data_IF_508289226609
#
_entry.id   IF_508289226609
#
_cell.length_a   1.000
_cell.length_b   1.000
_cell.length_c   1.000
_cell.angle_alpha   90.00
_cell.angle_beta   90.00
_cell.angle_gamma   90.00
#
_symmetry.space_group_name_H-M   'P 1'
#
loop_
_entity.id
_entity.type
_entity.pdbx_description
1 polymer ?
#
# COMPACT_ATOMS: atom_id res chain seq x y z
N UNK A 1 6.25 -10.26 -9.04
CA UNK A 1 7.70 -10.64 -9.27
C UNK A 1 7.47 -12.47 -9.85
N UNK A 2 8.61 -12.50 -10.61
CA UNK A 2 9.07 -13.67 -11.06
C UNK A 2 10.00 -14.50 -10.10
N UNK A 3 9.00 -15.37 -9.14
CA UNK A 3 9.92 -16.44 -8.41
C UNK A 3 9.79 -18.37 -8.90
N UNK A 4 11.32 -18.43 -9.15
CA UNK A 4 11.68 -19.16 -9.76
C UNK A 4 10.87 -20.23 -9.57
N UNK A 5 10.46 -20.67 -7.94
CA UNK A 5 9.16 -21.61 -7.83
C UNK A 5 7.98 -22.10 -8.17
N UNK A 6 7.75 -20.83 -8.58
CA UNK A 6 6.05 -20.04 -9.38
C UNK A 6 5.81 -20.11 -10.43
N UNK A 7 7.08 -19.70 -11.55
CA UNK A 7 7.03 -19.18 -12.87
C UNK A 7 6.91 -20.90 -13.49
N UNK A 8 7.67 -22.10 -13.28
CA UNK A 8 6.49 -23.33 -13.66
C UNK A 8 5.25 -23.78 -13.91
N UNK A 9 4.65 -23.09 -12.32
CA UNK A 9 3.05 -23.19 -12.47
C UNK A 9 2.64 -22.48 -13.49
N UNK A 10 3.04 -21.36 -13.90
CA UNK A 10 2.06 -19.93 -14.80
C UNK A 10 2.50 -20.42 -16.24
N UNK A 11 3.64 -21.01 -16.65
CA UNK A 11 3.63 -21.39 -17.93
C UNK A 11 3.07 -22.77 -18.54
N UNK A 12 3.43 -23.56 -17.42
CA UNK A 12 2.11 -24.99 -17.51
C UNK A 12 0.76 -24.86 -17.35
N UNK A 13 -0.03 -23.54 -16.48
CA UNK A 13 -1.40 -23.19 -16.88
C UNK A 13 -1.32 -22.72 -18.01
N UNK A 14 -0.76 -21.47 -18.35
CA UNK A 14 -0.54 -20.59 -19.56
C UNK A 14 -0.71 -22.13 -20.96
N UNK A 15 0.40 -22.72 -21.10
CA UNK A 15 -0.12 -23.75 -21.61
C UNK A 15 -1.37 -24.30 -22.20
N UNK A 16 -1.56 -25.13 -21.16
CA UNK A 16 -2.75 -25.62 -20.89
C UNK A 16 -4.10 -25.07 -21.05
N UNK A 17 -4.13 -23.49 -21.11
CA UNK A 17 -5.23 -22.79 -21.49
C UNK A 17 -5.08 -22.25 -22.92
N UNK A 18 -4.04 -22.53 -23.56
CA UNK A 18 -3.24 -21.94 -24.69
C UNK A 18 -3.38 -20.30 -24.69
N UNK A 19 -3.52 -19.91 -23.41
CA UNK A 19 -3.18 -18.67 -23.14
C UNK A 19 -1.71 -17.58 -23.75
N UNK A 20 -1.56 -16.49 -23.99
CA UNK A 20 -0.67 -15.95 -24.13
C UNK A 20 -0.05 -15.92 -22.40
N UNK A 21 1.46 -15.10 -22.05
CA UNK A 21 2.03 -15.37 -20.51
C UNK A 21 3.04 -14.28 -21.31
N UNK A 22 2.79 -13.17 -20.53
CA UNK A 22 4.28 -12.44 -20.48
C UNK A 22 4.67 -12.11 -19.15
N UNK A 23 6.17 -11.80 -18.63
CA UNK A 23 6.46 -11.71 -17.43
C UNK A 23 6.84 -10.20 -17.60
N UNK A 24 6.43 -9.47 -17.05
CA UNK A 24 5.97 -8.10 -17.18
C UNK A 24 7.69 -7.14 -16.59
N UNK A 25 8.20 -7.95 -15.67
CA UNK A 25 9.59 -7.92 -15.36
C UNK A 25 10.92 -7.72 -16.53
N UNK A 26 10.49 -8.82 -17.62
CA UNK A 26 11.14 -9.62 -18.97
C UNK A 26 11.15 -8.13 -19.98
N UNK A 27 10.03 -7.54 -19.60
CA UNK A 27 9.68 -6.55 -20.85
C UNK A 27 10.44 -5.09 -20.48
N UNK A 28 11.06 -4.12 -21.42
CA UNK A 28 11.78 -3.01 -21.25
C UNK A 28 11.08 -1.93 -21.68
N UNK A 29 9.54 -2.34 -20.83
CA UNK A 29 8.43 -0.80 -21.20
C UNK A 29 8.89 -0.02 -20.05
N UNK A 30 9.05 0.10 -19.01
CA UNK A 30 9.26 1.10 -17.73
C UNK A 30 11.03 1.02 -18.46
N UNK A 31 11.69 2.43 -18.84
CA UNK A 31 12.96 2.50 -19.04
C UNK A 31 13.60 3.29 -17.30
N UNK A 32 12.87 4.31 -17.10
CA UNK A 32 13.24 4.94 -15.36
C UNK A 32 11.99 5.18 -14.95
N UNK A 33 12.27 5.31 -13.15
CA UNK A 33 11.09 5.95 -12.50
C UNK A 33 11.73 6.64 -11.36
N UNK A 34 11.42 7.60 -11.30
CA UNK A 34 11.80 8.24 -10.61
C UNK A 34 10.52 9.34 -9.62
N UNK A 35 10.61 9.27 -8.13
CA UNK A 35 9.66 9.99 -7.30
C UNK A 35 9.77 11.42 -7.26
N UNK A 36 8.74 12.55 -7.54
CA UNK A 36 9.49 13.76 -6.60
C UNK A 36 9.46 14.23 -5.59
N UNK A 37 9.83 15.12 -5.36
CA UNK A 37 9.52 15.70 -3.81
C UNK A 37 8.30 15.68 -3.21
N UNK A 38 7.21 16.13 -4.22
CA UNK A 38 5.59 16.21 -3.96
C UNK A 38 4.75 15.15 -3.85
N UNK A 39 5.84 13.90 -4.24
CA UNK A 39 5.31 12.56 -3.98
C UNK A 39 4.92 11.48 -5.18
N UNK A 40 4.82 12.49 -6.25
CA UNK A 40 4.42 12.41 -8.17
C UNK A 40 5.25 11.42 -8.49
N UNK A 41 4.91 10.13 -9.13
CA UNK A 41 5.89 9.38 -9.76
C UNK A 41 6.19 9.81 -11.38
N UNK A 42 7.07 10.14 -11.69
CA UNK A 42 7.96 10.16 -12.89
C UNK A 42 8.48 9.22 -13.50
N UNK A 43 7.28 8.11 -14.42
CA UNK A 43 7.51 7.05 -15.05
C UNK A 43 8.05 7.52 -16.52
N UNK A 44 9.13 7.01 -17.05
CA UNK A 44 9.48 7.04 -18.54
C UNK A 44 9.62 6.07 -19.15
N UNK A 45 9.14 5.69 -19.85
CA UNK A 45 8.06 4.44 -20.58
C UNK A 45 8.72 4.35 -21.86
N UNK A 46 8.65 3.04 -22.79
CA UNK A 46 8.99 3.19 -24.22
C UNK A 46 7.94 3.92 -24.87
N UNK A 47 6.38 3.45 -24.72
CA UNK A 47 5.26 3.37 -26.10
C UNK A 47 4.62 4.96 -25.46
N UNK A 48 4.62 5.39 -24.44
CA UNK A 48 3.44 6.37 -23.94
C UNK A 48 4.61 7.51 -23.34
N UNK A 49 5.96 7.49 -23.62
CA UNK A 49 6.95 8.43 -23.18
C UNK A 49 6.79 8.84 -21.25
N UNK A 50 6.40 10.20 -20.98
CA UNK A 50 6.60 10.25 -19.46
C UNK A 50 5.08 10.01 -18.90
N UNK A 51 4.67 9.33 -17.76
CA UNK A 51 3.79 9.06 -17.32
C UNK A 51 4.30 10.05 -15.72
N UNK A 52 2.82 10.61 -15.14
CA UNK A 52 2.48 11.30 -14.35
C UNK A 52 1.98 10.35 -13.13
N UNK A 53 2.39 9.67 -12.20
CA UNK A 53 2.07 8.32 -11.42
C UNK A 53 1.51 9.05 -10.20
N UNK A 54 0.33 9.18 -9.71
CA UNK A 54 -0.33 10.00 -8.66
C UNK A 54 -0.24 9.17 -7.37
N UNK A 55 0.00 7.95 -7.27
CA UNK A 55 -0.09 7.04 -6.00
C UNK A 55 0.97 6.61 -5.72
N UNK A 56 1.66 7.44 -4.57
CA UNK A 56 3.10 7.17 -4.03
C UNK A 56 3.83 6.40 -3.47
N UNK A 57 3.20 5.21 -3.31
CA UNK A 57 3.92 3.89 -2.87
C UNK A 57 5.13 3.77 -3.83
N UNK A 58 6.09 3.00 -3.09
CA UNK A 58 7.49 2.61 -3.74
C UNK A 58 7.03 1.13 -4.61
N UNK A 59 6.15 0.57 -4.14
CA UNK A 59 5.50 -0.74 -5.08
C UNK A 59 4.91 -0.41 -5.86
N UNK A 60 4.66 0.85 -6.19
CA UNK A 60 3.62 1.18 -7.75
C UNK A 60 4.66 0.78 -9.20
N UNK A 61 6.19 1.43 -8.53
CA UNK A 61 7.09 0.40 -9.83
C UNK A 61 6.86 -0.52 -10.12
N UNK A 62 6.34 -1.53 -9.49
CA UNK A 62 6.55 -2.78 -9.90
C UNK A 62 5.11 -3.18 -10.09
N UNK A 63 3.99 -2.35 -9.98
CA UNK A 63 2.11 -2.39 -10.14
C UNK A 63 2.58 -1.47 -11.81
N UNK A 64 3.13 -0.72 -11.83
CA UNK A 64 3.20 0.02 -13.14
C UNK A 64 3.87 -1.04 -14.21
N UNK A 65 5.34 -1.71 -14.12
CA UNK A 65 5.52 -2.65 -15.09
C UNK A 65 4.80 -3.68 -15.39
N UNK A 66 3.62 -4.27 -14.53
CA UNK A 66 2.87 -4.87 -15.02
C UNK A 66 1.34 -4.13 -15.44
N UNK A 67 1.01 -2.81 -15.17
CA UNK A 67 0.19 -2.20 -16.25
C UNK A 67 1.07 -2.33 -17.69
N UNK A 68 1.59 -1.46 -17.81
CA UNK A 68 2.53 -1.70 -19.01
C UNK A 68 2.51 -3.23 -19.73
N UNK A 69 2.59 -4.09 -18.92
CA UNK A 69 3.21 -5.25 -19.94
C UNK A 69 1.04 -5.56 -20.15
N UNK A 70 0.23 -4.97 -19.60
CA UNK A 70 -1.11 -5.49 -19.83
C UNK A 70 -1.84 -4.77 -21.08
N UNK A 71 -1.04 -3.21 -21.13
CA UNK A 71 -1.48 -2.55 -22.20
C UNK A 71 -1.19 -2.76 -23.47
N UNK A 72 0.33 -3.50 -23.32
CA UNK A 72 0.39 -4.26 -24.59
C UNK A 72 -0.02 -5.50 -24.75
N UNK A 73 -0.53 -5.93 -24.54
CA UNK A 73 -1.32 -7.67 -24.34
C UNK A 73 -2.47 -6.68 -25.28
N UNK A 74 -3.07 -5.92 -24.25
CA UNK A 74 -4.46 -5.31 -24.98
C UNK A 74 -4.31 -4.89 -26.14
N UNK A 75 -3.13 -4.32 -26.57
CA UNK A 75 -3.32 -3.61 -28.12
C UNK A 75 -2.96 -4.70 -29.27
N UNK A 76 -2.58 -6.04 -28.94
CA UNK A 76 -1.57 -7.00 -29.39
C UNK A 76 -3.35 -7.90 -29.77
N UNK A 77 -3.88 -7.23 -28.88
CA UNK A 77 -5.23 -8.11 -29.34
C UNK A 77 -6.43 -7.58 -30.06
N UNK A 78 -5.92 -6.42 -30.09
CA UNK A 78 -6.34 -5.12 -31.19
C UNK A 78 -7.57 -4.41 -30.79
N UNK A 79 -7.36 -4.31 -29.25
CA UNK A 79 -8.06 -2.99 -28.33
C UNK A 79 -7.49 -1.62 -28.83
N UNK A 80 -7.94 -0.80 -28.99
CA UNK A 80 -7.26 0.37 -28.76
C UNK A 80 -6.68 1.14 -28.21
N UNK A 81 -5.91 1.26 -27.83
CA UNK A 81 -5.05 2.00 -26.41
C UNK A 81 -4.98 3.67 -26.27
N UNK A 82 -5.61 4.46 -26.32
CA UNK A 82 -5.10 5.65 -26.14
C UNK A 82 -4.40 6.29 -24.94
N UNK A 83 -3.14 7.18 -25.85
CA UNK A 83 -2.12 7.46 -24.93
C UNK A 83 -2.41 8.24 -24.01
N UNK A 84 -3.41 9.49 -24.82
CA UNK A 84 -3.61 9.99 -23.51
C UNK A 84 -4.99 10.01 -22.52
N UNK A 85 -5.12 8.78 -22.50
CA UNK A 85 -6.21 8.06 -21.49
C UNK A 85 -5.35 6.72 -20.25
N UNK A 86 -4.42 6.54 -21.13
CA UNK A 86 -2.93 5.72 -20.15
C UNK A 86 -2.48 6.76 -19.56
N UNK A 87 -1.90 8.44 -20.01
CA UNK A 87 -1.38 9.45 -19.22
C UNK A 87 -2.71 9.81 -18.15
N UNK A 88 -3.85 10.19 -18.50
CA UNK A 88 -4.69 10.83 -17.39
C UNK A 88 -5.12 9.66 -16.42
N UNK A 89 -5.29 7.98 -16.70
CA UNK A 89 -4.97 7.01 -15.65
C UNK A 89 -4.27 6.96 -14.82
N UNK A 90 -3.21 6.87 -15.43
CA UNK A 90 -1.63 7.33 -14.46
C UNK A 90 -1.80 8.67 -13.45
N UNK A 91 -2.41 9.98 -13.95
CA UNK A 91 -2.29 11.39 -12.97
C UNK A 91 -3.71 11.59 -12.54
N UNK A 92 -4.62 10.59 -12.69
CA UNK A 92 -5.81 11.00 -11.97
C UNK A 92 -6.72 9.66 -11.59
N UNK A 93 -5.91 8.58 -11.31
CA UNK A 93 -6.22 6.94 -10.71
C UNK A 93 -7.28 7.67 -9.62
N UNK A 94 -6.67 8.00 -8.17
CA UNK A 94 -7.84 8.17 -7.32
C UNK A 94 -9.50 8.88 -7.80
N UNK A 95 -9.31 9.72 -8.39
CA UNK A 95 -10.12 10.88 -9.20
C UNK A 95 -11.22 10.18 -9.68
N UNK A 96 -10.37 9.12 -10.82
CA UNK A 96 -11.53 8.53 -11.86
C UNK A 96 -12.06 7.22 -11.27
N UNK A 97 -11.48 6.65 -10.22
CA UNK A 97 -11.54 5.25 -10.03
C UNK A 97 -12.53 5.52 -8.45
N UNK A 98 -11.95 6.44 -7.38
CA UNK A 98 -12.25 6.54 -6.23
C UNK A 98 -11.06 5.33 -5.57
N UNK A 99 -10.32 5.05 -5.96
CA UNK A 99 -9.06 4.20 -5.28
C UNK A 99 -8.37 4.81 -4.01
N UNK A 100 -8.44 4.34 -2.72
CA UNK A 100 -8.09 4.81 -1.95
C UNK A 100 -7.20 3.94 -1.50
N UNK A 101 -6.13 4.17 -0.36
CA UNK A 101 -5.27 3.85 0.95
C UNK A 101 -3.86 2.86 0.04
N UNK A 102 -4.00 3.84 -1.07
CA UNK A 102 -2.64 3.27 -1.49
C UNK A 102 -1.51 4.59 -1.37
N UNK A 103 -0.87 4.18 0.22
CA UNK A 103 0.30 5.21 0.29
C UNK A 103 -0.55 6.54 0.59
N UNK A 104 -1.38 6.62 1.02
CA UNK A 104 -2.57 7.78 0.64
C UNK A 104 -2.22 9.00 1.95
N UNK A 105 -1.71 10.08 1.54
CA UNK A 105 -1.45 11.22 2.45
C UNK A 105 -2.44 11.58 2.90
N UNK A 106 -3.30 11.59 3.92
CA UNK A 106 -4.64 12.30 4.99
C UNK A 106 -4.42 13.61 5.59
N UNK A 107 -3.12 13.87 5.83
CA UNK A 107 -2.54 14.92 6.99
C UNK A 107 -1.54 15.35 6.48
N UNK A 108 -0.75 16.67 6.68
CA UNK A 108 0.64 16.83 6.62
C UNK A 108 1.31 17.56 8.08
N UNK A 109 0.64 18.19 8.79
CA UNK A 109 0.78 18.69 10.04
C UNK A 109 0.21 18.17 11.28
N UNK A 110 0.54 16.67 12.26
CA UNK A 110 1.69 15.97 11.40
C UNK A 110 1.37 15.35 10.28
N UNK A 111 2.29 14.58 9.43
CA UNK A 111 2.32 13.46 8.67
C UNK A 111 1.20 12.67 8.48
N UNK A 112 0.10 12.52 7.99
CA UNK A 112 -0.23 11.37 8.22
C UNK A 112 -0.81 10.40 7.02
N UNK A 113 -0.83 9.30 6.87
CA UNK A 113 -0.61 8.12 6.17
C UNK A 113 -1.28 7.18 6.00
N UNK A 114 -1.53 6.53 5.04
CA UNK A 114 -3.18 5.39 5.35
C UNK A 114 -2.60 4.25 4.18
N UNK A 115 -2.31 2.92 4.55
CA UNK A 115 -1.94 2.24 3.47
C UNK A 115 -2.89 0.36 3.55
N UNK A 116 -2.95 0.10 2.89
CA UNK A 116 -3.93 -1.01 2.79
C UNK A 116 -2.79 -2.50 2.94
N UNK A 117 -1.49 -2.64 3.16
CA UNK A 117 -0.55 -3.76 3.24
C UNK A 117 -1.24 -4.23 4.03
N UNK A 118 -2.02 -5.81 4.28
CA UNK A 118 -2.30 -6.35 4.88
C UNK A 118 -1.58 -7.95 4.73
N UNK A 119 -0.38 -8.23 4.11
CA UNK A 119 -0.21 -9.64 4.26
C UNK A 119 1.68 -9.43 4.54
N UNK A 120 2.27 -10.54 4.47
CA UNK A 120 3.94 -10.04 4.98
C UNK A 120 4.49 -9.21 4.41
N UNK A 121 4.27 -9.55 2.50
CA UNK A 121 4.83 -8.68 1.85
C UNK A 121 4.57 -7.02 1.30
N UNK A 122 2.87 -7.13 1.46
CA UNK A 122 2.79 -5.85 1.19
C UNK A 122 3.69 -4.94 2.60
N UNK A 123 3.38 -5.59 3.71
CA UNK A 123 3.79 -4.67 4.98
C UNK A 123 5.76 -5.07 5.39
N UNK A 124 6.46 -5.45 4.58
CA UNK A 124 7.61 -5.24 3.98
C UNK A 124 7.72 -3.96 2.85
N UNK A 125 7.00 -3.80 2.21
CA UNK A 125 6.93 -2.62 1.50
C UNK A 125 6.62 -1.51 2.13
N UNK A 126 5.63 -1.52 3.13
CA UNK A 126 5.41 -0.58 3.77
C UNK A 126 6.73 -0.06 4.87
N UNK A 127 6.85 -1.03 5.67
CA UNK A 127 7.75 -0.93 6.45
C UNK A 127 9.13 -0.27 5.57
N UNK A 128 9.72 -0.60 4.33
CA UNK A 128 10.87 -0.19 3.32
C UNK A 128 10.77 1.13 3.09
N UNK A 129 9.16 1.67 2.61
CA UNK A 129 8.94 3.42 2.08
C UNK A 129 8.55 3.92 4.03
N UNK A 130 8.32 3.51 4.92
CA UNK A 130 8.44 3.99 6.37
C UNK A 130 10.08 4.20 6.26
N UNK A 131 11.05 3.50 6.26
CA UNK A 131 12.47 3.80 6.19
C UNK A 131 13.04 4.73 6.07
N UNK A 132 12.53 5.33 4.57
CA UNK A 132 12.74 6.50 3.54
C UNK A 132 12.06 7.77 4.03
N UNK A 133 11.02 7.79 5.08
CA UNK A 133 10.51 8.68 5.30
C UNK A 133 11.28 9.38 6.25
N UNK A 134 11.02 10.75 6.47
CA UNK A 134 11.65 11.90 7.39
C UNK A 134 10.26 11.99 8.31
N UNK A 135 10.88 12.02 10.14
CA UNK A 135 10.16 12.10 10.92
C UNK A 135 10.90 12.48 12.24
N UNK A 136 10.23 12.51 13.06
CA UNK A 136 11.32 12.96 14.52
C UNK A 136 10.93 11.40 15.01
N UNK A 137 9.05 11.14 15.38
CA UNK A 137 8.52 10.09 15.82
C UNK A 137 7.69 9.26 14.83
N UNK A 138 7.66 8.03 14.67
CA UNK A 138 6.71 7.45 14.23
C UNK A 138 5.16 6.68 14.91
N UNK A 139 4.23 7.16 14.85
CA UNK A 139 2.90 6.66 15.71
C UNK A 139 2.13 5.56 14.73
N UNK A 140 1.88 4.40 14.98
CA UNK A 140 1.78 3.09 14.05
C UNK A 140 -0.16 2.99 14.60
N UNK A 141 -1.31 3.10 14.35
CA UNK A 141 -2.26 3.38 14.27
C UNK A 141 -2.82 1.60 13.41
N UNK A 142 -2.72 0.17 14.11
CA UNK A 142 -3.00 -0.91 13.71
C UNK A 142 -4.00 -1.83 14.25
N UNK A 143 -4.45 -2.30 13.13
CA UNK A 143 -5.34 -3.44 13.19
C UNK A 143 -5.71 -4.59 12.16
N UNK A 144 -5.75 -5.73 12.43
CA UNK A 144 -5.68 -7.08 11.32
C UNK A 144 -6.73 -7.65 11.26
N UNK A 145 -7.10 -8.76 10.48
CA UNK A 145 -8.09 -10.10 10.41
C UNK A 145 -7.41 -11.01 11.31
N UNK A 146 -8.46 -11.80 11.70
CA UNK A 146 -8.13 -12.71 12.81
C UNK A 146 -7.51 -13.85 11.64
N UNK A 147 -7.87 -13.73 10.44
CA UNK A 147 -7.05 -14.93 8.95
C UNK A 147 -5.93 -14.91 8.64
N UNK A 148 -4.93 -14.29 9.26
CA UNK A 148 -3.74 -13.78 9.04
C UNK A 148 -2.28 -13.79 10.08
N UNK A 149 -1.68 -14.44 9.18
CA UNK A 149 0.05 -14.49 9.99
C UNK A 149 0.41 -13.52 10.86
N UNK A 150 -0.49 -13.49 12.12
CA UNK A 150 -0.32 -12.31 12.79
C UNK A 150 0.73 -12.00 13.68
N UNK A 151 1.58 -13.26 14.07
CA UNK A 151 2.78 -13.30 14.81
C UNK A 151 4.00 -12.65 13.56
N UNK A 152 3.70 -13.36 12.34
CA UNK A 152 4.47 -13.10 11.51
C UNK A 152 5.13 -11.69 10.79
N UNK A 153 3.68 -11.16 10.80
CA UNK A 153 2.97 -9.76 10.34
C UNK A 153 3.34 -8.56 11.15
N UNK A 154 3.69 -9.24 12.47
CA UNK A 154 3.92 -7.94 13.71
C UNK A 154 5.21 -8.12 13.93
N UNK A 155 6.41 -9.19 13.37
CA UNK A 155 7.49 -9.06 14.02
C UNK A 155 8.39 -8.24 12.46
N UNK A 156 7.15 -7.88 11.54
CA UNK A 156 8.20 -6.89 10.47
C UNK A 156 8.41 -5.54 10.59
N UNK A 157 7.02 -5.32 11.49
CA UNK A 157 6.76 -3.89 11.89
C UNK A 157 8.12 -3.19 12.36
N UNK A 158 8.10 -1.85 12.58
CA UNK A 158 9.52 -0.90 13.11
C UNK A 158 8.75 -1.43 14.77
N UNK A 159 9.81 -1.96 15.37
CA UNK A 159 10.21 -1.92 17.02
C UNK A 159 9.95 -0.66 17.74
N UNK A 160 10.50 0.56 17.11
CA UNK A 160 10.67 1.92 18.21
C UNK A 160 9.74 2.70 17.55
N UNK A 161 8.75 1.90 16.77
CA UNK A 161 7.20 3.18 17.06
C UNK A 161 6.30 2.93 18.25
N UNK A 162 5.77 3.80 18.13
CA UNK A 162 4.29 4.02 19.53
C UNK A 162 3.07 3.07 18.60
N UNK A 163 2.70 2.24 18.95
CA UNK A 163 1.61 1.56 18.30
C UNK A 163 0.18 2.30 19.27
N UNK A 164 -0.80 2.19 18.36
CA UNK A 164 -2.44 2.21 18.56
C UNK A 164 -2.58 1.41 18.63
N UNK A 165 -3.12 -0.02 19.14
CA UNK A 165 -3.68 -1.00 18.41
C UNK A 165 -5.24 -1.19 18.52
N UNK A 166 -5.53 -1.25 17.44
CA UNK A 166 -7.03 -1.25 17.42
C UNK A 166 -7.50 -2.46 16.69
N UNK A 167 -9.34 -2.44 16.35
CA UNK A 167 -9.99 -3.32 15.71
C UNK A 167 -11.25 -2.56 14.64
N UNK A 168 -10.81 -3.39 13.20
CA UNK A 168 -12.09 -2.38 12.55
C UNK A 168 -13.61 -3.60 12.62
N UNK A 169 -14.57 -2.31 12.29
CA UNK A 169 -16.16 -2.55 12.27
C UNK A 169 -16.99 -3.69 11.41
N UNK A 170 -15.11 -4.45 11.32
CA UNK A 170 -16.12 -6.19 10.82
C UNK A 170 -16.15 -7.39 11.54
N UNK A 171 -16.80 -8.12 11.47
CA UNK A 171 -16.36 -9.46 12.18
C UNK A 171 -16.09 -10.50 12.42
N UNK A 172 -14.85 -10.08 11.33
CA UNK A 172 -13.29 -10.98 11.37
C UNK A 172 -12.45 -10.24 11.63
N UNK A 173 -12.46 -8.80 12.11
CA UNK A 173 -11.25 -8.08 12.73
C UNK A 173 -10.94 -8.63 14.10
N UNK A 174 -9.83 -8.96 13.89
CA UNK A 174 -8.79 -9.36 15.53
C UNK A 174 -9.20 -8.46 16.62
N UNK A 175 -9.75 -8.77 17.56
CA UNK A 175 -9.83 -8.13 19.24
C UNK A 175 -8.11 -7.12 19.13
N UNK A 176 -8.82 -5.74 19.50
CA UNK A 176 -7.70 -4.79 19.87
C UNK A 176 -6.58 -5.25 20.87
N UNK A 177 -7.56 -6.05 22.16
CA UNK A 177 -6.35 -6.63 23.19
C UNK A 177 -5.47 -7.39 22.84
N UNK A 178 -6.27 -8.72 21.78
CA UNK A 178 -5.70 -9.53 21.89
C UNK A 178 -4.25 -9.66 20.91
N UNK A 179 -4.69 -8.24 19.90
CA UNK A 179 -3.49 -7.79 18.68
C UNK A 179 -2.26 -7.26 19.63
N UNK A 180 -2.91 -6.35 20.94
CA UNK A 180 -2.02 -5.61 21.85
C UNK A 180 -0.80 -6.69 22.25
N UNK A 181 -1.40 -7.89 22.73
CA UNK A 181 -0.80 -9.22 23.79
C UNK A 181 -0.39 -9.59 22.58
N UNK A 182 -0.40 -10.07 21.35
CA UNK A 182 0.52 -11.01 20.45
C UNK A 182 1.64 -9.55 20.04
N UNK A 183 1.66 -8.11 19.92
CA UNK A 183 2.60 -6.85 19.54
C UNK A 183 3.42 -7.05 20.86
N UNK A 184 3.09 -7.09 22.07
CA UNK A 184 4.13 -6.64 23.11
C UNK A 184 4.78 -7.81 23.12
N UNK A 185 4.41 -8.97 22.93
CA UNK A 185 5.05 -10.47 22.54
C UNK A 185 6.54 -10.23 21.99
N UNK A 186 6.03 -9.89 21.11
CA UNK A 186 7.35 -9.43 19.78
C UNK A 186 7.67 -7.93 20.29
N UNK A 187 7.77 -7.51 21.29
CA UNK A 187 8.47 -6.36 21.34
C UNK A 187 8.11 -5.09 20.97
N UNK A 188 6.37 -5.00 20.11
CA UNK A 188 5.93 -3.47 20.22
C UNK A 188 5.40 -3.06 21.21
N UNK A 189 5.58 -1.89 22.06
CA UNK A 189 5.11 -1.15 22.74
C UNK A 189 4.03 -0.27 22.34
N UNK A 190 2.93 -0.05 23.26
CA UNK A 190 1.45 0.71 22.74
C UNK A 190 0.27 0.26 23.98
N UNK A 191 -0.84 0.60 22.99
CA UNK A 191 -1.88 0.84 23.79
C UNK A 191 -3.14 0.28 23.32
N UNK A 192 -4.52 -0.32 23.73
CA UNK A 192 -5.39 -1.12 23.23
C UNK A 192 -6.73 0.73 22.63
N UNK A 193 -7.25 0.46 21.82
CA UNK A 193 -8.58 1.25 20.88
C UNK A 193 -9.36 0.66 21.19
N UNK A 194 -11.01 0.86 21.27
CA UNK A 194 -12.24 0.18 21.03
C UNK A 194 -12.75 0.19 19.52
N UNK A 195 -11.88 1.01 18.86
CA UNK A 195 -12.24 1.23 17.38
C UNK A 195 -10.99 2.38 16.53
N UNK A 196 -10.85 2.25 15.59
CA UNK A 196 -10.06 3.28 14.48
C UNK A 196 -9.79 4.39 14.98
N UNK A 197 -11.05 5.55 14.76
CA UNK A 197 -11.38 6.70 15.14
C UNK A 197 -10.31 7.41 16.49
N UNK A 198 -10.68 6.76 17.37
CA UNK A 198 -10.48 6.62 18.67
C UNK A 198 -9.17 6.86 18.92
N UNK A 199 -8.52 5.80 18.36
CA UNK A 199 -6.66 4.62 18.07
C UNK A 199 -6.49 5.83 17.27
N UNK A 200 -6.68 6.80 16.39
CA UNK A 200 -6.20 7.92 15.41
C UNK A 200 -6.17 8.87 16.31
N UNK A 201 -6.97 9.39 16.91
CA UNK A 201 -7.48 11.01 17.62
C UNK A 201 -6.32 10.69 18.91
N UNK A 202 -6.20 9.60 19.59
CA UNK A 202 -5.42 9.54 20.68
C UNK A 202 -3.57 9.75 20.23
N UNK A 203 -3.29 9.17 18.70
CA UNK A 203 -2.29 9.24 18.25
C UNK A 203 -1.97 10.76 17.52
N UNK A 204 -2.89 11.35 17.02
CA UNK A 204 -2.93 12.67 17.09
C UNK A 204 -2.81 13.60 17.51
N UNK A 205 -3.66 13.63 19.03
CA UNK A 205 -3.07 14.51 20.71
C UNK A 205 -2.15 14.73 21.11
N UNK A 206 -1.32 13.30 20.92
CA UNK A 206 0.28 13.98 21.33
C UNK A 206 1.36 13.70 19.87
N UNK A 207 1.00 13.45 18.79
CA UNK A 207 2.31 13.92 17.68
C UNK A 207 1.97 15.41 17.61
N UNK A 208 3.51 15.34 17.45
CA UNK A 208 4.15 16.58 17.32
C UNK A 208 4.38 17.05 15.80
N UNK A 209 4.31 18.24 14.97
CA UNK A 209 4.09 18.29 13.67
C UNK A 209 5.44 17.98 12.68
N UNK A 210 6.16 17.67 13.20
CA UNK A 210 7.26 16.29 12.43
C UNK A 210 7.40 15.25 12.73
N UNK A 211 6.23 14.62 13.28
CA UNK A 211 6.01 13.13 13.39
C UNK A 211 4.99 12.78 12.48
N UNK A 212 4.86 11.42 12.11
CA UNK A 212 4.43 10.35 11.29
C UNK A 212 3.56 9.55 11.58
N UNK A 213 2.25 9.66 11.62
CA UNK A 213 1.33 8.94 11.63
C UNK A 213 0.70 8.22 10.92
N UNK A 214 1.08 6.31 11.11
CA UNK A 214 0.59 5.73 10.28
C UNK A 214 -0.48 4.69 10.37
N UNK A 215 -1.71 4.43 9.23
CA UNK A 215 -2.26 4.03 9.69
C UNK A 215 -2.57 2.77 8.65
N UNK A 216 -3.08 2.08 9.13
CA UNK A 216 -2.68 0.49 8.48
C UNK A 216 -2.86 -0.78 8.70
N UNK A 217 -2.05 -2.20 8.50
CA UNK A 217 -2.99 -3.15 9.06
C UNK A 217 -3.77 -4.41 8.18
N UNK A 218 -4.95 -3.14 7.40
CA UNK A 218 -5.66 -3.85 7.11
C UNK A 218 -6.63 -3.41 6.20
N UNK A 219 -7.21 -3.41 5.01
CA UNK A 219 -7.89 -2.84 4.39
C UNK A 219 -9.17 -2.19 5.06
N UNK A 220 -9.97 -2.89 5.59
CA UNK A 220 -11.01 -2.51 6.81
C UNK A 220 -10.37 -1.33 7.97
N UNK A 221 -9.62 -1.25 8.35
CA UNK A 221 -8.60 -0.03 9.15
C UNK A 221 -8.86 1.19 8.28
N UNK A 222 -8.11 1.00 7.29
CA UNK A 222 -8.24 2.14 6.22
C UNK A 222 -9.33 2.46 6.29
N UNK A 223 -10.33 2.00 5.56
CA UNK A 223 -11.42 2.07 5.22
C UNK A 223 -12.35 2.50 6.44
N UNK A 224 -12.42 2.41 7.83
CA UNK A 224 -13.14 2.90 8.65
C UNK A 224 -12.33 4.51 9.03
N UNK A 225 -10.72 4.34 8.90
CA UNK A 225 -10.82 6.10 8.88
C UNK A 225 -11.03 7.20 7.84
N UNK A 226 -10.90 6.56 6.65
CA UNK A 226 -11.49 7.42 5.54
C UNK A 226 -12.96 7.64 5.59
N UNK A 227 -13.69 6.89 6.13
CA UNK A 227 -15.34 7.24 6.23
C UNK A 227 -15.02 8.23 7.32
N UNK A 228 -14.69 8.17 8.62
CA UNK A 228 -14.60 9.36 9.42
C UNK A 228 -14.29 10.67 9.48
N UNK A 229 -13.56 10.80 8.54
CA UNK A 229 -12.91 12.09 7.82
C UNK A 229 -14.33 12.94 7.17
N UNK A 230 -14.62 11.85 6.25
CA UNK A 230 -15.99 12.44 5.14
C UNK A 230 -16.97 12.92 6.45
N UNK A 231 -16.72 12.33 7.42
CA UNK A 231 -18.22 13.14 8.65
C UNK A 231 -17.99 14.15 9.30
N UNK A 232 -16.52 14.64 8.96
CA UNK A 232 -16.12 15.57 9.89
C UNK A 232 -16.00 17.10 9.06
#
# INVERSE_FOLDING_TARGET
EVLPQTRPVFEAKAAEMKAPLLFAEELPLLEDAARGADGVWNYHTKDYGLLLGELQGLYQVKNTRTILAALSLMENAGLEVNADAVKKGFARVCEMTGLMGRWQVTGTEPKVVCDTGHNADGVRLVCEQLATEYFRKLHVVWGMCADKDVPGILRLLPADAVYYFTQASVKRALPAQELMTQGVSVGLQGSCYADVPAAVQAALDVAAADDLVFIGGSSFVVADWLAAREKK
#
